data_IF_942166102083
#
_entry.id   IF_942166102083
#
_cell.length_a   1.000
_cell.length_b   1.000
_cell.length_c   1.000
_cell.angle_alpha   90.00
_cell.angle_beta   90.00
_cell.angle_gamma   90.00
#
_symmetry.space_group_name_H-M   'P 1'
#
loop_
_entity.id
_entity.type
_entity.pdbx_description
1 polymer ?
#
# COMPACT_ATOMS: atom_id res chain seq x y z
N UNK A 1 8.75 4.46 21.53
CA UNK A 1 7.15 5.21 21.75
C UNK A 1 6.17 5.01 21.24
N UNK A 2 5.07 3.93 21.56
CA UNK A 2 4.48 3.06 21.31
C UNK A 2 2.78 3.02 21.41
N UNK A 3 1.87 2.10 21.06
CA UNK A 3 0.58 2.05 21.07
C UNK A 3 0.46 1.58 22.86
N UNK A 4 -0.20 2.16 23.87
CA UNK A 4 -0.07 1.59 25.46
C UNK A 4 -1.59 0.97 25.12
N UNK A 5 -2.25 0.80 24.95
CA UNK A 5 -3.88 0.27 24.97
C UNK A 5 -4.76 0.63 23.61
N UNK A 6 -5.53 -0.51 22.95
CA UNK A 6 -6.25 -0.17 22.02
C UNK A 6 -7.42 -0.37 22.33
N UNK A 7 -8.88 -0.01 22.09
CA UNK A 7 -10.01 -0.15 22.09
C UNK A 7 -11.04 -0.03 20.59
N UNK A 8 -11.25 -1.15 19.69
CA UNK A 8 -11.27 -0.58 18.43
C UNK A 8 -10.76 0.11 17.83
N UNK A 9 -11.30 1.56 17.35
CA UNK A 9 -10.31 2.57 16.28
C UNK A 9 -9.55 3.91 17.54
N UNK A 10 -9.62 3.34 18.95
CA UNK A 10 -9.47 4.14 19.65
C UNK A 10 -8.34 3.61 19.92
N UNK A 11 -7.12 4.41 20.17
CA UNK A 11 -5.58 4.55 20.53
C UNK A 11 -5.12 5.15 21.87
N UNK A 12 -4.19 4.80 22.89
CA UNK A 12 -3.72 5.73 24.02
C UNK A 12 -2.52 5.43 23.35
N UNK A 13 -1.63 6.60 23.11
CA UNK A 13 -0.18 6.09 22.42
C UNK A 13 0.77 7.10 23.23
N UNK A 14 2.23 6.44 23.74
CA UNK A 14 3.36 7.14 24.87
C UNK A 14 3.66 7.55 23.56
N UNK A 15 3.52 8.90 23.65
CA UNK A 15 4.77 10.05 22.96
C UNK A 15 6.30 9.96 23.79
N UNK A 16 6.28 10.87 25.26
CA UNK A 16 7.16 10.76 25.73
C UNK A 16 7.27 10.26 27.14
N UNK A 17 7.81 10.63 28.07
CA UNK A 17 7.89 10.21 29.28
C UNK A 17 7.07 11.61 29.85
N UNK A 18 5.43 10.50 30.72
CA UNK A 18 4.72 11.68 30.95
C UNK A 18 3.85 12.18 29.99
N UNK A 19 4.00 11.75 28.51
CA UNK A 19 2.81 12.29 27.32
C UNK A 19 2.57 11.08 26.64
N UNK A 20 0.98 11.38 26.85
CA UNK A 20 0.47 10.43 26.38
C UNK A 20 -0.79 11.26 25.22
N UNK A 21 -1.15 10.06 23.92
CA UNK A 21 -2.44 11.57 23.79
C UNK A 21 -3.24 10.00 23.03
N UNK A 22 -4.74 10.21 23.33
CA UNK A 22 -5.67 9.46 22.82
C UNK A 22 -5.65 10.00 21.52
N UNK A 23 -5.25 8.83 20.68
CA UNK A 23 -6.25 9.06 18.90
C UNK A 23 -6.94 8.02 18.53
N UNK A 24 -8.24 8.48 17.32
CA UNK A 24 -9.31 8.02 16.90
C UNK A 24 -8.98 8.43 15.80
N UNK A 25 -8.89 6.57 14.87
CA UNK A 25 -8.35 6.77 13.61
C UNK A 25 -6.95 7.31 13.20
N UNK A 26 -6.32 7.40 14.39
CA UNK A 26 -4.44 7.77 14.30
C UNK A 26 -4.54 10.14 14.24
N UNK A 27 -6.23 10.13 14.55
CA UNK A 27 -5.99 11.67 14.41
C UNK A 27 -6.17 12.19 15.88
N UNK A 28 -5.15 12.72 16.48
CA UNK A 28 -4.37 13.29 17.79
C UNK A 28 -6.04 13.85 18.28
N UNK A 29 -6.84 13.39 18.96
CA UNK A 29 -8.30 13.64 19.61
C UNK A 29 -8.01 14.65 21.45
N UNK A 30 -6.76 14.53 21.88
CA UNK A 30 -6.92 14.53 23.35
C UNK A 30 -5.24 14.41 23.88
N UNK A 31 -4.88 15.09 24.49
CA UNK A 31 -3.35 14.95 24.97
C UNK A 31 -3.29 14.94 26.53
N UNK A 32 -2.68 14.26 27.33
CA UNK A 32 -2.79 13.96 28.89
C UNK A 32 -1.00 13.74 29.18
N UNK A 33 -1.01 14.47 30.32
CA UNK A 33 0.51 14.96 31.06
C UNK A 33 0.25 14.17 32.56
N UNK A 34 1.02 13.34 32.77
CA UNK A 34 1.62 12.59 33.77
C UNK A 34 2.31 13.55 34.23
N UNK A 35 2.42 13.62 36.09
CA UNK A 35 3.58 14.16 37.15
C UNK A 35 5.02 14.18 36.33
N UNK A 36 5.20 12.84 35.88
CA UNK A 36 6.85 12.07 34.99
C UNK A 36 6.55 13.42 33.94
N UNK A 37 6.11 13.73 33.20
CA UNK A 37 6.50 15.04 32.41
C UNK A 37 7.07 16.43 33.04
N UNK A 38 8.48 15.87 32.21
CA UNK A 38 9.20 17.43 32.21
C UNK A 38 9.32 18.12 31.53
N UNK A 39 8.89 19.39 31.53
CA UNK A 39 8.54 20.69 30.70
C UNK A 39 10.38 20.94 29.91
N UNK A 40 10.04 20.31 28.81
CA UNK A 40 11.63 20.15 28.04
C UNK A 40 11.58 22.12 27.39
N UNK A 41 12.67 22.11 26.67
CA UNK A 41 12.57 23.42 26.00
C UNK A 41 11.54 23.94 24.59
N UNK A 42 11.65 22.41 24.09
CA UNK A 42 10.22 22.03 22.66
C UNK A 42 9.17 22.00 22.69
N UNK A 43 8.45 22.58 24.09
CA UNK A 43 6.82 22.48 24.58
C UNK A 43 6.13 23.44 23.54
N UNK A 44 6.97 23.99 22.86
CA UNK A 44 6.55 24.99 21.56
C UNK A 44 5.90 24.50 20.12
N UNK A 45 6.13 23.99 19.71
CA UNK A 45 5.40 22.82 18.43
C UNK A 45 3.90 23.09 18.54
N UNK A 46 3.30 24.19 17.99
CA UNK A 46 2.32 24.16 18.01
C UNK A 46 1.58 23.77 16.35
N UNK A 47 -0.08 24.16 16.54
CA UNK A 47 -0.32 24.19 14.86
C UNK A 47 -1.03 22.67 14.95
N UNK A 48 -1.93 22.40 16.37
CA UNK A 48 -3.45 21.42 16.34
C UNK A 48 -3.64 21.91 17.53
N UNK A 49 -4.93 22.30 17.89
CA UNK A 49 -5.80 22.21 19.15
C UNK A 49 -6.12 21.40 19.48
N UNK A 50 -4.98 20.45 19.93
CA UNK A 50 -5.57 19.20 20.91
C UNK A 50 -5.98 19.44 22.31
N UNK A 51 -6.89 19.19 22.81
CA UNK A 51 -6.94 19.63 24.61
C UNK A 51 -6.37 18.41 25.20
N UNK A 52 -5.69 19.37 25.78
CA UNK A 52 -4.41 19.06 27.01
C UNK A 52 -5.57 18.32 28.20
N UNK A 53 -4.99 17.72 28.94
CA UNK A 53 -5.64 16.72 29.96
C UNK A 53 -4.52 16.43 31.21
N UNK A 54 -4.17 17.38 32.36
CA UNK A 54 -3.44 16.83 33.00
C UNK A 54 -4.05 15.99 34.09
N UNK A 55 -3.15 14.70 34.81
CA UNK A 55 -4.06 13.87 35.38
C UNK A 55 -2.75 13.60 36.52
N UNK A 56 -3.27 13.04 37.50
CA UNK A 56 -2.01 12.60 38.37
C UNK A 56 -1.65 11.25 38.44
N UNK A 57 -1.96 10.53 37.60
CA UNK A 57 -1.57 9.24 36.98
C UNK A 57 -1.46 8.30 35.79
N UNK A 58 -0.98 7.67 35.35
CA UNK A 58 -0.85 6.81 34.17
C UNK A 58 -2.77 6.31 34.29
N UNK A 59 -2.94 5.44 35.36
CA UNK A 59 -4.40 4.81 35.65
C UNK A 59 -5.45 5.66 35.32
N UNK A 60 -5.53 7.22 35.92
CA UNK A 60 -6.44 8.14 35.26
C UNK A 60 -6.09 8.28 33.67
N UNK A 61 -5.15 8.36 33.04
CA UNK A 61 -5.05 7.99 31.56
C UNK A 61 -5.84 7.35 30.77
N UNK A 62 -5.62 6.02 31.74
CA UNK A 62 -6.31 4.70 31.33
C UNK A 62 -8.04 4.88 31.66
N UNK A 63 -8.16 5.84 32.43
CA UNK A 63 -9.68 5.73 32.79
C UNK A 63 -9.99 6.79 31.91
N UNK A 64 -9.69 7.96 31.34
CA UNK A 64 -9.89 8.74 30.10
C UNK A 64 -9.76 8.09 28.67
N UNK A 65 -9.24 6.94 28.61
CA UNK A 65 -9.31 6.81 26.89
C UNK A 65 -10.39 5.53 27.69
N UNK A 66 -10.39 4.91 28.20
CA UNK A 66 -11.86 3.91 28.70
C UNK A 66 -13.04 5.09 28.67
N UNK A 67 -13.20 5.66 28.81
CA UNK A 67 -14.36 7.07 28.88
C UNK A 67 -14.00 7.02 27.49
N UNK A 68 -13.64 8.09 26.76
CA UNK A 68 -13.55 7.86 25.16
C UNK A 68 -13.64 6.96 24.31
N UNK A 69 -13.36 5.99 24.75
CA UNK A 69 -13.86 4.61 23.82
C UNK A 69 -14.63 4.08 23.70
N UNK A 70 -15.45 4.01 25.19
CA UNK A 70 -17.00 3.87 25.22
C UNK A 70 -17.80 5.08 25.60
N UNK A 71 -17.90 6.00 25.65
CA UNK A 71 -18.78 6.98 26.14
C UNK A 71 -19.78 6.97 24.20
N UNK A 72 -19.20 6.97 22.68
CA UNK A 72 -19.40 7.48 21.99
C UNK A 72 -20.97 6.57 21.83
N UNK A 73 -20.97 5.31 22.62
CA UNK A 73 -22.48 4.51 21.89
C UNK A 73 -23.60 5.21 22.65
N UNK A 74 -23.73 6.24 23.21
CA UNK A 74 -25.00 6.79 23.74
C UNK A 74 -24.95 8.34 23.22
N UNK A 75 -24.20 9.11 22.53
CA UNK A 75 -24.32 10.37 22.09
C UNK A 75 -24.51 10.87 20.44
N UNK A 76 -24.56 9.61 20.01
CA UNK A 76 -24.60 10.08 18.09
C UNK A 76 -26.41 10.13 18.02
N UNK A 77 -26.93 10.28 18.99
CA UNK A 77 -28.75 10.57 18.24
C UNK A 77 -29.18 12.08 18.14
N UNK A 78 -28.20 13.31 18.93
CA UNK A 78 -28.58 14.30 19.53
C UNK A 78 -28.18 15.00 17.88
N UNK A 79 -28.85 15.24 17.05
CA UNK A 79 -28.23 16.34 15.79
C UNK A 79 -28.28 18.03 16.41
N UNK A 80 -27.38 18.43 16.50
CA UNK A 80 -28.16 20.20 16.77
C UNK A 80 -27.36 20.59 15.32
N UNK A 81 -28.97 21.40 15.25
CA UNK A 81 -29.02 22.23 13.87
C UNK A 81 -27.69 23.51 14.36
N UNK A 82 -27.35 23.12 12.87
CA UNK A 82 -26.43 24.83 12.33
C UNK A 82 -27.33 26.12 12.82
N UNK A 83 -26.78 26.66 13.50
CA UNK A 83 -26.83 28.38 13.67
C UNK A 83 -25.47 28.62 13.88
N UNK A 84 -25.59 28.99 12.08
CA UNK A 84 -24.22 29.83 12.01
C UNK A 84 -24.86 31.78 12.53
N UNK A 85 -23.51 31.97 13.21
CA UNK A 85 -23.76 33.55 13.22
C UNK A 85 -22.39 34.15 12.38
N UNK A 86 -22.45 34.79 11.52
CA UNK A 86 -22.05 35.59 10.21
C UNK A 86 -21.06 36.85 11.28
N UNK A 87 -19.50 36.69 11.17
CA UNK A 87 -18.86 37.43 11.84
C UNK A 87 -17.59 37.78 10.90
N UNK A 88 -17.84 39.38 10.22
CA UNK A 88 -16.51 39.58 9.46
C UNK A 88 -15.05 39.56 10.62
N UNK A 89 -14.10 39.80 9.94
CA UNK A 89 -12.68 40.25 10.07
C UNK A 89 -12.15 40.40 8.90
N UNK A 90 -11.41 41.80 8.59
CA UNK A 90 -11.22 42.31 7.70
C UNK A 90 -9.67 41.76 7.74
N UNK A 91 -8.99 41.63 6.34
CA UNK A 91 -7.70 41.05 6.39
C UNK A 91 -6.86 42.50 5.32
N UNK A 92 -5.60 42.81 5.79
CA UNK A 92 -4.79 43.83 4.63
C UNK A 92 -3.86 42.91 3.61
N UNK A 93 -4.41 43.33 2.47
CA UNK A 93 -3.63 43.36 1.18
C UNK A 93 -2.18 43.48 2.43
N UNK A 94 -1.13 42.35 1.78
CA UNK A 94 0.03 42.96 1.66
C UNK A 94 0.83 42.73 0.04
N UNK A 95 1.10 43.36 -0.64
CA UNK A 95 1.35 43.35 -2.27
C UNK A 95 3.39 42.88 -1.47
N UNK A 96 3.75 42.29 -2.28
CA UNK A 96 5.44 41.90 -3.22
C UNK A 96 5.83 41.05 -2.79
N UNK A 97 6.52 40.37 -3.42
CA UNK A 97 8.01 39.96 -3.74
C UNK A 97 7.69 38.79 -4.90
N UNK A 98 8.97 39.12 -5.74
CA UNK A 98 9.09 38.20 -7.11
C UNK A 98 9.89 37.07 -6.81
N UNK A 99 10.16 35.98 -7.43
CA UNK A 99 10.89 34.85 -7.24
C UNK A 99 12.25 34.83 -8.18
N UNK A 100 13.65 34.83 -7.60
CA UNK A 100 14.65 34.31 -8.10
C UNK A 100 14.47 33.04 -9.29
N UNK A 101 15.03 33.33 -10.94
CA UNK A 101 15.33 31.99 -11.45
C UNK A 101 16.87 31.57 -10.71
N UNK A 102 16.47 30.52 -10.65
CA UNK A 102 17.51 29.27 -9.89
C UNK A 102 17.40 28.32 -10.64
N UNK A 103 18.03 28.47 -11.91
CA UNK A 103 18.30 27.05 -12.67
C UNK A 103 19.33 26.18 -12.28
N UNK A 104 18.58 24.99 -11.37
CA UNK A 104 18.65 23.24 -11.42
C UNK A 104 18.96 22.75 -11.92
N UNK A 105 19.89 22.22 -12.80
CA UNK A 105 19.95 21.27 -13.36
C UNK A 105 20.30 19.92 -12.54
N UNK A 106 18.74 19.12 -12.38
CA UNK A 106 18.49 18.06 -11.95
C UNK A 106 19.22 16.58 -12.66
N UNK A 107 20.37 16.31 -11.55
CA UNK A 107 20.89 14.79 -12.21
C UNK A 107 19.93 13.55 -12.34
N UNK A 108 19.75 13.33 -12.97
CA UNK A 108 18.81 12.32 -13.13
C UNK A 108 19.12 10.92 -12.39
N UNK A 109 18.31 10.45 -11.82
CA UNK A 109 19.12 9.27 -10.56
C UNK A 109 18.89 8.27 -12.04
N UNK A 110 19.83 7.34 -11.92
CA UNK A 110 19.51 6.06 -12.58
C UNK A 110 19.10 5.22 -12.05
N UNK A 111 17.47 4.88 -11.89
CA UNK A 111 16.60 4.16 -11.53
C UNK A 111 17.22 2.38 -12.16
N UNK A 112 17.82 1.79 -11.71
CA UNK A 112 17.78 0.27 -11.33
C UNK A 112 16.44 -0.50 -11.02
N UNK A 113 15.48 0.00 -11.40
CA UNK A 113 14.50 -1.23 -10.54
C UNK A 113 14.22 -2.11 -11.76
N UNK A 114 14.92 -3.62 -11.67
CA UNK A 114 14.98 -4.47 -13.01
C UNK A 114 13.59 -5.25 -12.77
N UNK A 115 12.19 -4.33 -12.43
CA UNK A 115 10.75 -5.22 -12.65
C UNK A 115 10.54 -5.22 -13.51
N UNK A 116 10.93 -5.83 -14.52
CA UNK A 116 10.27 -6.90 -15.77
C UNK A 116 9.01 -6.77 -15.57
N UNK A 117 8.32 -5.82 -15.97
CA UNK A 117 7.34 -5.14 -16.59
C UNK A 117 6.87 -6.16 -17.60
N UNK A 118 6.61 -7.67 -17.81
CA UNK A 118 6.52 -8.08 -19.17
C UNK A 118 4.98 -7.54 -19.90
N UNK A 119 5.13 -6.55 -21.13
CA UNK A 119 4.29 -5.95 -21.51
C UNK A 119 3.84 -7.25 -21.99
N UNK A 120 2.28 -7.24 -22.27
CA UNK A 120 1.58 -8.14 -23.32
C UNK A 120 2.44 -8.41 -24.68
N UNK A 121 2.36 -9.18 -25.22
CA UNK A 121 2.77 -9.61 -26.53
C UNK A 121 2.41 -8.72 -27.56
N UNK A 122 1.44 -8.20 -27.55
CA UNK A 122 0.73 -7.02 -28.54
C UNK A 122 1.61 -5.91 -27.95
N UNK A 123 1.72 -5.75 -26.99
CA UNK A 123 2.11 -4.12 -26.34
C UNK A 123 3.42 -4.44 -26.63
N UNK A 124 4.20 -5.43 -27.16
CA UNK A 124 5.69 -5.57 -27.07
C UNK A 124 5.03 -4.96 -29.19
N UNK A 125 4.63 -5.58 -29.47
CA UNK A 125 4.76 -5.32 -31.00
C UNK A 125 4.61 -4.01 -31.21
N UNK A 126 2.82 -3.25 -30.41
CA UNK A 126 3.05 -2.03 -30.93
C UNK A 126 4.03 -1.28 -30.80
N UNK A 127 4.95 -1.31 -30.01
CA UNK A 127 6.07 -0.68 -29.57
C UNK A 127 7.26 -0.45 -30.23
N UNK A 128 7.49 -1.83 -31.21
CA UNK A 128 8.31 -1.96 -31.68
C UNK A 128 8.11 -1.23 -33.44
N UNK A 129 6.80 -1.41 -33.97
CA UNK A 129 6.25 -0.38 -34.54
C UNK A 129 6.17 0.66 -34.33
N UNK A 130 5.70 1.72 -33.57
CA UNK A 130 6.33 2.54 -33.17
C UNK A 130 7.31 3.34 -33.87
N UNK A 131 8.54 2.45 -33.01
CA UNK A 131 9.65 2.91 -32.69
C UNK A 131 10.40 2.62 -34.05
N UNK A 132 9.80 1.20 -34.36
CA UNK A 132 10.48 0.94 -36.01
C UNK A 132 10.16 2.60 -37.09
N UNK A 133 8.93 3.12 -36.98
CA UNK A 133 8.52 4.00 -37.88
C UNK A 133 8.94 5.40 -37.26
N UNK A 134 9.50 6.03 -36.22
CA UNK A 134 9.80 6.58 -35.47
C UNK A 134 11.56 6.99 -36.13
N UNK A 135 11.80 5.64 -35.95
CA UNK A 135 13.51 5.40 -36.42
C UNK A 135 13.29 5.94 -38.17
N UNK A 136 12.75 5.30 -38.65
CA UNK A 136 12.62 5.97 -40.32
C UNK A 136 12.31 7.16 -40.35
N UNK A 137 11.20 7.97 -39.81
CA UNK A 137 10.97 8.55 -40.36
C UNK A 137 11.78 10.06 -39.74
N UNK A 138 12.78 9.83 -38.61
CA UNK A 138 13.64 10.57 -38.35
C UNK A 138 15.10 10.24 -38.85
N UNK A 139 15.58 9.15 -39.50
CA UNK A 139 16.66 9.00 -40.16
C UNK A 139 16.32 9.69 -41.51
N UNK A 140 15.55 9.41 -42.30
CA UNK A 140 15.30 9.56 -43.22
C UNK A 140 15.50 8.55 -44.45
N UNK A 141 15.22 8.49 -45.82
CA UNK A 141 15.40 7.44 -45.89
C UNK A 141 16.79 7.08 -47.00
N UNK A 142 17.49 6.81 -45.96
CA UNK A 142 18.88 6.57 -45.98
C UNK A 142 19.41 4.86 -46.07
N UNK A 143 19.18 4.47 -47.82
CA UNK A 143 19.33 2.70 -47.93
C UNK A 143 20.76 2.49 -47.47
N UNK A 144 20.91 1.89 -46.49
CA UNK A 144 22.10 0.96 -45.87
C UNK A 144 22.76 1.30 -44.74
N UNK A 145 22.23 2.88 -44.14
CA UNK A 145 22.67 3.29 -42.73
C UNK A 145 22.02 2.16 -41.73
N UNK A 146 22.64 2.52 -40.55
CA UNK A 146 22.52 1.13 -39.37
C UNK A 146 21.04 1.45 -38.82
N UNK A 147 20.95 2.75 -38.96
CA UNK A 147 19.59 3.37 -38.09
C UNK A 147 17.88 2.70 -38.98
N UNK A 148 18.30 2.93 -40.11
CA UNK A 148 17.04 2.55 -41.31
C UNK A 148 16.99 1.41 -40.91
N UNK A 149 17.83 0.33 -41.17
CA UNK A 149 18.27 -1.49 -41.54
C UNK A 149 17.97 -1.45 -39.53
N UNK A 150 17.98 -1.11 -38.55
CA UNK A 150 17.39 -1.60 -37.14
C UNK A 150 15.80 -0.87 -37.05
N UNK A 151 15.67 -0.10 -37.59
CA UNK A 151 14.51 0.56 -38.10
C UNK A 151 13.01 -0.08 -38.51
N UNK A 152 13.68 -0.42 -39.64
CA UNK A 152 13.37 -1.45 -40.39
C UNK A 152 12.66 -2.88 -39.93
N UNK A 153 13.71 -3.37 -39.44
CA UNK A 153 14.02 -4.85 -38.90
C UNK A 153 12.83 -4.51 -37.77
N UNK A 154 13.18 -3.52 -36.67
CA UNK A 154 11.47 -3.99 -35.54
C UNK A 154 9.96 -3.31 -36.38
N UNK A 155 10.15 -2.67 -37.57
CA UNK A 155 8.43 -2.46 -38.45
C UNK A 155 8.07 -4.00 -39.02
N UNK A 156 9.06 -4.28 -39.40
CA UNK A 156 8.88 -5.75 -39.59
C UNK A 156 8.45 -6.60 -38.70
N UNK A 157 9.57 -6.85 -37.62
CA UNK A 157 9.03 -7.71 -36.39
C UNK A 157 7.95 -7.32 -35.84
N UNK A 158 7.77 -6.00 -35.31
CA UNK A 158 6.04 -5.97 -34.92
C UNK A 158 5.03 -6.14 -36.19
N UNK A 159 5.07 -5.92 -37.30
CA UNK A 159 4.37 -5.94 -38.70
C UNK A 159 3.95 -7.81 -38.30
N UNK A 160 5.34 -8.68 -38.38
CA UNK A 160 4.84 -10.29 -38.19
C UNK A 160 4.29 -11.05 -36.90
N UNK A 161 4.50 -10.34 -35.91
CA UNK A 161 3.86 -10.79 -34.72
C UNK A 161 2.29 -10.49 -35.07
N UNK A 162 2.07 -8.94 -35.53
CA UNK A 162 0.91 -9.04 -35.49
C UNK A 162 -0.02 -9.98 -36.25
N UNK A 163 0.49 -9.74 -37.96
CA UNK A 163 0.04 -10.99 -38.51
C UNK A 163 0.39 -12.43 -37.92
N UNK A 164 0.74 -12.39 -37.71
CA UNK A 164 1.24 -14.04 -37.13
C UNK A 164 -0.33 -14.28 -36.12
N UNK A 165 -0.94 -13.28 -35.37
CA UNK A 165 -1.53 -13.35 -34.11
C UNK A 165 -3.21 -13.29 -35.46
N UNK A 166 -3.30 -12.64 -36.10
CA UNK A 166 -4.39 -12.64 -37.02
C UNK A 166 -4.76 -13.70 -38.21
N UNK A 167 -3.29 -14.87 -38.69
CA UNK A 167 -3.55 -15.81 -39.54
C UNK A 167 -4.01 -17.04 -37.92
N UNK A 168 -3.59 -16.77 -36.76
CA UNK A 168 -3.78 -17.82 -36.07
C UNK A 168 -5.63 -17.63 -35.21
N UNK A 169 -6.59 -16.57 -35.78
CA UNK A 169 -7.90 -15.90 -35.26
C UNK A 169 -8.77 -16.39 -36.46
N UNK A 170 -9.59 -17.09 -36.19
CA UNK A 170 -10.85 -17.12 -37.21
C UNK A 170 -11.39 -15.80 -37.45
N UNK A 171 -11.69 -15.09 -36.88
CA UNK A 171 -12.08 -13.85 -37.09
C UNK A 171 -11.07 -12.61 -36.59
N UNK A 172 -11.46 -11.56 -37.09
CA UNK A 172 -10.82 -10.11 -36.98
C UNK A 172 -10.59 -9.50 -35.33
N UNK A 173 -11.59 -9.62 -34.54
CA UNK A 173 -12.38 -9.54 -33.17
C UNK A 173 -11.32 -10.39 -32.49
N UNK A 174 -11.15 -11.49 -32.89
CA UNK A 174 -10.29 -12.89 -31.56
C UNK A 174 -8.75 -11.95 -32.08
N UNK A 175 -8.53 -11.63 -33.22
CA UNK A 175 -7.13 -11.43 -33.82
C UNK A 175 -7.14 -9.86 -32.82
N UNK A 176 -7.85 -9.13 -32.83
CA UNK A 176 -7.30 -7.90 -31.80
C UNK A 176 -7.60 -8.66 -30.18
N UNK A 177 -8.63 -9.33 -29.95
CA UNK A 177 -9.06 -9.29 -28.22
C UNK A 177 -7.14 -10.63 -28.08
N UNK A 178 -6.24 -11.25 -28.69
CA UNK A 178 -5.11 -12.28 -28.64
C UNK A 178 -4.00 -11.33 -28.46
N UNK A 179 -4.13 -10.07 -29.23
CA UNK A 179 -3.05 -9.07 -28.94
C UNK A 179 -3.23 -8.23 -27.59
N UNK A 180 -4.60 -8.12 -27.25
CA UNK A 180 -4.32 -7.25 -25.83
C UNK A 180 -4.68 -8.01 -24.75
N UNK A 181 -4.92 -8.67 -24.72
CA UNK A 181 -4.63 -9.81 -23.85
C UNK A 181 -3.34 -10.24 -23.18
N UNK A 182 -3.21 -9.93 -22.04
CA UNK A 182 -2.09 -10.37 -21.47
C UNK A 182 -2.43 -11.65 -21.02
N UNK A 183 -1.49 -12.54 -21.91
CA UNK A 183 -1.53 -13.88 -21.63
C UNK A 183 -0.99 -13.96 -20.14
N UNK A 184 -2.04 -13.52 -19.18
CA UNK A 184 -1.65 -14.68 -17.77
C UNK A 184 -1.57 -16.14 -17.80
N UNK A 185 -0.51 -15.83 -18.21
CA UNK A 185 -0.02 -17.87 -18.48
C UNK A 185 -0.07 -18.24 -16.79
N UNK A 186 -1.50 -18.23 -16.33
CA UNK A 186 -2.61 -19.35 -15.52
C UNK A 186 -1.52 -20.63 -16.02
N UNK A 187 -1.01 -20.96 -15.39
CA UNK A 187 -1.17 -22.30 -14.96
C UNK A 187 -3.10 -22.85 -14.96
N UNK A 188 -3.71 -23.54 -15.74
CA UNK A 188 -5.19 -23.77 -16.13
C UNK A 188 -5.08 -24.71 -14.77
N UNK A 189 -5.70 -24.22 -14.11
CA UNK A 189 -6.35 -24.50 -12.74
C UNK A 189 -7.80 -24.09 -13.48
N UNK A 190 -8.36 -25.44 -13.94
CA UNK A 190 -9.50 -25.66 -14.18
C UNK A 190 -10.05 -25.22 -13.16
N UNK A 191 -11.32 -24.18 -13.39
CA UNK A 191 -12.39 -23.86 -12.35
C UNK A 191 -13.33 -24.52 -12.14
N UNK A 192 -13.64 -25.44 -11.86
CA UNK A 192 -14.80 -26.22 -11.51
C UNK A 192 -15.55 -25.64 -10.72
N UNK A 193 -16.28 -25.45 -10.40
CA UNK A 193 -17.78 -24.76 -10.24
C UNK A 193 -18.12 -25.95 -9.07
N UNK A 194 -16.71 -26.84 -7.76
CA UNK A 194 -17.59 -27.54 -7.24
C UNK A 194 -17.91 -27.13 -5.53
N UNK A 195 -18.67 -27.60 -4.94
CA UNK A 195 -19.42 -27.21 -3.58
C UNK A 195 -18.15 -27.13 -3.04
N UNK A 196 -17.32 -26.85 -2.76
CA UNK A 196 -16.51 -27.41 -1.55
C UNK A 196 -16.94 -25.93 -0.37
N UNK A 197 -17.36 -26.37 0.82
CA UNK A 197 -17.90 -26.10 2.07
C UNK A 197 -16.60 -24.81 2.24
N UNK A 198 -17.35 -24.08 2.52
CA UNK A 198 -16.52 -22.74 2.76
C UNK A 198 -16.11 -22.88 4.38
N UNK A 199 -14.69 -23.53 4.11
CA UNK A 199 -14.21 -23.98 5.46
C UNK A 199 -13.83 -22.81 5.90
N UNK A 200 -14.41 -22.77 7.68
CA UNK A 200 -14.63 -21.26 8.16
C UNK A 200 -13.52 -20.64 8.64
N UNK A 201 -13.24 -19.36 8.50
CA UNK A 201 -12.19 -18.69 8.13
C UNK A 201 -11.31 -19.10 9.92
N UNK A 202 -10.03 -18.60 9.66
CA UNK A 202 -9.25 -18.85 10.41
C UNK A 202 -10.04 -17.87 11.92
N UNK A 203 -9.08 -18.42 13.10
CA UNK A 203 -10.41 -18.29 14.54
C UNK A 203 -9.66 -16.58 14.73
N UNK A 204 -10.81 -15.46 15.05
CA UNK A 204 -10.05 -14.09 15.15
C UNK A 204 -8.96 -13.53 16.52
N UNK A 205 -9.30 -14.30 17.48
CA UNK A 205 -8.19 -14.31 18.57
C UNK A 205 -6.69 -15.14 18.25
N UNK A 206 -6.56 -15.59 16.99
CA UNK A 206 -5.44 -16.03 16.22
C UNK A 206 -4.80 -15.13 15.47
N UNK A 207 -5.79 -14.39 14.70
CA UNK A 207 -5.51 -13.38 13.67
C UNK A 207 -4.85 -12.21 14.62
N UNK A 208 -5.33 -11.46 15.71
CA UNK A 208 -5.05 -11.11 16.60
C UNK A 208 -3.64 -10.70 17.23
N UNK A 209 -3.48 -11.83 17.64
CA UNK A 209 -2.21 -12.38 18.30
C UNK A 209 -1.04 -12.36 17.49
N UNK A 210 -1.44 -13.33 15.64
CA UNK A 210 -0.60 -12.79 14.74
C UNK A 210 -0.48 -11.48 14.83
N UNK A 211 -1.18 -10.60 14.40
CA UNK A 211 -0.81 -9.11 14.50
C UNK A 211 -0.53 -8.01 14.89
N UNK A 212 -0.68 -8.00 16.70
CA UNK A 212 -0.34 -7.84 17.69
C UNK A 212 0.56 -7.84 18.32
N UNK A 213 1.02 -9.53 18.72
CA UNK A 213 1.74 -9.87 19.26
C UNK A 213 3.23 -10.39 18.47
N UNK A 214 3.20 -11.39 17.62
CA UNK A 214 4.10 -11.40 17.09
C UNK A 214 4.36 -10.43 15.77
N UNK A 215 3.60 -9.62 15.14
CA UNK A 215 4.33 -9.24 13.99
C UNK A 215 4.48 -7.10 14.17
N UNK A 216 3.94 -6.70 15.84
CA UNK A 216 3.26 -5.77 15.68
C UNK A 216 3.36 -4.90 14.83
N UNK A 217 2.33 -5.18 13.95
CA UNK A 217 1.49 -4.17 12.90
C UNK A 217 2.73 -4.08 11.87
N UNK A 218 3.62 -4.73 11.71
CA UNK A 218 4.60 -4.87 10.71
C UNK A 218 4.32 -5.92 9.65
N UNK A 219 4.91 -6.02 8.39
CA UNK A 219 4.79 -6.59 7.77
C UNK A 219 5.96 -7.45 7.59
N UNK A 220 5.71 -8.95 8.18
CA UNK A 220 6.97 -9.72 8.54
C UNK A 220 8.09 -10.31 7.41
N UNK A 221 7.31 -9.84 6.19
CA UNK A 221 8.05 -9.71 4.31
C UNK A 221 9.22 -8.92 5.08
N UNK A 222 8.37 -7.42 4.42
CA UNK A 222 9.34 -6.84 4.43
C UNK A 222 9.92 -5.06 5.58
N UNK A 223 9.36 -5.93 6.47
CA UNK A 223 9.05 -5.17 7.80
C UNK A 223 8.41 -3.48 8.21
N UNK A 224 8.20 -3.02 7.10
CA UNK A 224 7.61 -1.62 7.30
C UNK A 224 6.23 -2.13 7.81
N UNK A 225 5.53 -0.53 8.68
CA UNK A 225 3.85 -0.74 9.41
C UNK A 225 3.09 -0.61 8.45
N UNK A 226 1.95 -1.52 8.35
CA UNK A 226 1.08 -1.96 7.62
C UNK A 226 0.01 -1.33 8.55
N UNK A 227 -1.30 -0.80 8.44
CA UNK A 227 -2.47 -0.43 8.80
C UNK A 227 -3.41 -1.54 8.79
N UNK A 228 -3.37 -2.47 7.28
CA UNK A 228 -4.03 -3.84 7.47
C UNK A 228 -3.62 -4.51 6.32
N UNK A 229 -2.51 -5.34 7.41
CA UNK A 229 -2.07 -6.34 6.94
C UNK A 229 -3.17 -7.44 7.10
N UNK A 230 -2.57 -8.32 5.90
CA UNK A 230 -3.07 -9.48 6.11
C UNK A 230 -2.79 -10.91 6.56
N UNK A 231 -3.50 -12.21 6.97
CA UNK A 231 -2.79 -13.34 7.44
C UNK A 231 -2.73 -13.89 6.43
N UNK A 232 -1.52 -14.70 5.62
CA UNK A 232 -1.66 -15.49 4.68
C UNK A 232 -1.11 -16.98 5.17
N UNK A 233 -2.02 -17.58 4.52
CA UNK A 233 -1.07 -19.42 4.78
C UNK A 233 -0.53 -19.63 4.10
N UNK A 234 0.55 -20.43 4.22
CA UNK A 234 2.16 -20.47 3.53
C UNK A 234 1.80 -21.48 2.51
N UNK A 235 1.20 -22.95 3.44
CA UNK A 235 0.83 -24.00 2.88
C UNK A 235 -0.74 -23.87 2.84
N UNK A 236 -1.00 -23.41 1.61
CA UNK A 236 -3.08 -23.08 1.39
C UNK A 236 -3.64 -23.93 1.77
N UNK A 237 -5.12 -23.83 2.79
CA UNK A 237 -5.72 -24.62 3.14
C UNK A 237 -6.16 -25.61 2.26
N UNK A 238 -6.44 -25.31 0.73
CA UNK A 238 -7.10 -26.36 -0.17
C UNK A 238 -5.89 -27.10 -0.37
N UNK A 239 -4.39 -27.34 -0.16
CA UNK A 239 -3.55 -28.46 -0.24
C UNK A 239 -3.08 -29.54 1.39
N UNK A 240 -4.27 -28.88 2.44
CA UNK A 240 -3.90 -29.72 3.55
C UNK A 240 -2.89 -29.11 4.43
N UNK A 241 -3.09 -27.59 4.42
CA UNK A 241 -2.34 -26.41 5.19
C UNK A 241 -2.92 -26.56 6.49
N UNK A 242 -1.72 -26.66 7.35
CA UNK A 242 -2.86 -26.33 8.77
C UNK A 242 -3.22 -24.98 9.27
N UNK A 243 -3.45 -24.65 10.12
CA UNK A 243 -4.08 -23.05 11.11
C UNK A 243 -3.37 -22.81 12.24
N UNK A 244 -2.59 -22.82 11.86
CA UNK A 244 -1.33 -23.13 13.08
C UNK A 244 -0.42 -21.93 12.85
N UNK A 245 0.41 -21.23 13.60
CA UNK A 245 1.06 -20.34 14.27
C UNK A 245 2.34 -20.22 12.99
N UNK A 246 3.06 -21.51 12.88
CA UNK A 246 3.83 -21.98 12.01
C UNK A 246 3.90 -22.02 10.39
N UNK A 247 2.20 -22.00 10.13
CA UNK A 247 1.67 -21.42 8.94
C UNK A 247 1.06 -20.18 8.21
N UNK A 248 1.09 -19.70 9.42
CA UNK A 248 0.56 -18.21 8.96
C UNK A 248 1.59 -16.96 9.19
N UNK A 249 1.26 -16.21 8.08
CA UNK A 249 2.33 -15.42 8.32
C UNK A 249 1.86 -14.24 7.83
N UNK A 250 2.03 -12.60 8.86
CA UNK A 250 1.29 -11.19 8.58
C UNK A 250 2.15 -10.57 7.01
N UNK A 251 1.33 -9.85 6.06
CA UNK A 251 1.96 -9.37 5.16
C UNK A 251 1.27 -7.76 4.42
N UNK A 252 2.14 -7.35 4.35
CA UNK A 252 1.48 -6.15 3.71
C UNK A 252 0.42 -6.84 2.48
N UNK A 253 -0.69 -5.66 2.09
CA UNK A 253 -1.86 -6.38 0.72
C UNK A 253 -0.77 -6.28 -0.14
N UNK A 254 0.65 -5.44 -0.76
CA UNK A 254 0.97 -5.87 -1.66
C UNK A 254 1.95 -7.26 -1.55
N UNK A 255 2.89 -7.62 -0.43
CA UNK A 255 3.20 -8.89 -0.45
C UNK A 255 2.32 -10.15 -0.17
N UNK A 256 1.03 -9.81 0.17
CA UNK A 256 -0.20 -10.76 0.57
C UNK A 256 -0.08 -11.17 -1.45
N UNK A 257 -0.63 -10.34 -1.92
CA UNK A 257 -0.94 -10.81 -3.64
C UNK A 257 0.58 -11.31 -4.50
N UNK A 258 1.69 -10.49 -3.92
CA UNK A 258 2.71 -11.53 -4.34
C UNK A 258 2.97 -13.12 -3.96
N UNK A 259 3.01 -13.41 -2.88
CA UNK A 259 2.60 -14.53 -2.18
C UNK A 259 1.19 -15.61 -2.70
N UNK A 260 0.34 -14.82 -3.33
CA UNK A 260 -0.63 -15.46 -3.74
C UNK A 260 -0.57 -15.74 -5.16
N UNK A 261 0.26 -14.71 -5.58
CA UNK A 261 0.52 -14.97 -6.92
C UNK A 261 1.89 -16.04 -7.19
N UNK A 262 3.00 -16.39 -6.19
CA UNK A 262 3.67 -17.41 -6.28
C UNK A 262 4.74 -16.53 -6.69
N UNK A 263 5.02 -15.33 -6.80
CA UNK A 263 6.03 -14.78 -6.73
C UNK A 263 7.07 -14.42 -5.20
N UNK A 264 6.09 -14.41 -4.48
CA UNK A 264 6.96 -15.46 -3.15
C UNK A 264 7.05 -16.63 -2.69
N UNK A 265 7.98 -17.36 -3.20
CA UNK A 265 8.04 -18.97 -2.72
C UNK A 265 7.87 -19.28 -1.37
N UNK A 266 7.18 -20.01 -1.26
CA UNK A 266 6.43 -20.77 0.07
C UNK A 266 8.10 -20.91 1.01
N UNK A 267 9.08 -21.74 0.49
CA UNK A 267 10.11 -22.42 1.33
C UNK A 267 10.91 -20.76 2.12
N UNK A 268 10.55 -19.42 0.93
CA UNK A 268 11.65 -18.65 1.58
C UNK A 268 10.08 -17.62 3.04
N UNK A 269 9.28 -17.62 2.64
CA UNK A 269 8.00 -17.15 3.46
C UNK A 269 8.24 -17.82 5.12
N UNK A 270 8.57 -19.58 4.97
CA UNK A 270 9.13 -20.09 5.86
C UNK A 270 10.18 -19.94 6.66
N UNK A 271 11.44 -20.23 6.24
CA UNK A 271 12.60 -19.59 6.40
C UNK A 271 12.77 -18.20 7.05
N UNK A 272 11.50 -17.02 6.57
CA UNK A 272 11.48 -15.73 7.43
C UNK A 272 10.78 -16.34 9.01
N UNK A 273 9.42 -16.99 8.91
CA UNK A 273 9.40 -17.24 10.23
C UNK A 273 10.14 -17.91 11.18
N UNK A 274 10.88 -18.68 10.70
CA UNK A 274 11.89 -19.73 11.53
C UNK A 274 12.92 -18.36 11.65
N UNK A 275 12.95 -17.30 11.43
CA UNK A 275 14.34 -16.20 12.03
C UNK A 275 13.47 -15.56 12.92
N UNK A 276 12.22 -14.85 13.02
CA UNK A 276 11.44 -14.53 14.00
C UNK A 276 10.93 -15.23 15.08
N UNK A 277 11.30 -16.55 14.87
CA UNK A 277 10.97 -17.38 16.33
C UNK A 277 12.18 -17.91 17.07
N UNK A 278 13.60 -17.42 16.30
CA UNK A 278 14.75 -17.84 17.33
C UNK A 278 15.01 -16.51 17.81
#
# INVERSE_FOLDING_TARGET
MGVVRREGDWRLEKREDGVYEITYNKDPQERILTPDYKPGMMDNYGIGAVPVHNVESYSEAEGLFEERANGRSSSMNANPGRTSPNGGFGVPSVQNSQPPSGANTAKVPAATDDSEQELPPGGVALVMVITGVVAIMTSGIQFGSIVFLVGSGFLIGGIGIIGLAFLSAETAAEGFEKLLTIEESSTEAKDTDDGTEKTPPAPESLKNDLYFERADQQCEWCGEQVDQPEVHHIVPRSEGGPNDRSNLIVLCPNHHRKADAGAISRSKLKSKIRRIEN
#
